data_IF_567364897569
#
_entry.id   IF_567364897569
#
_cell.length_a   1.000
_cell.length_b   1.000
_cell.length_c   1.000
_cell.angle_alpha   90.00
_cell.angle_beta   90.00
_cell.angle_gamma   90.00
#
_symmetry.space_group_name_H-M   'P 1'
#
loop_
_entity.id
_entity.type
_entity.pdbx_description
1 polymer ?
#
# COMPACT_ATOMS: atom_id res chain seq x y z
N UNK A 1 -20.87 12.24 -2.76
CA UNK A 1 -19.99 12.95 -1.61
C UNK A 1 -19.16 13.43 -2.21
N UNK A 2 -18.44 14.90 -1.32
CA UNK A 2 -17.68 15.59 -2.20
C UNK A 2 -16.78 15.90 -0.90
N UNK A 3 -14.94 15.87 -1.73
CA UNK A 3 -13.88 16.13 -1.11
C UNK A 3 -14.00 17.19 0.00
N UNK A 4 -14.50 18.29 -0.20
CA UNK A 4 -14.64 19.73 0.45
C UNK A 4 -15.87 19.19 1.39
N UNK A 5 -16.72 18.20 1.50
CA UNK A 5 -17.67 17.53 2.80
C UNK A 5 -16.54 16.86 3.77
N UNK A 6 -15.54 16.03 3.20
CA UNK A 6 -15.04 15.29 3.73
C UNK A 6 -13.51 15.84 4.53
N UNK A 7 -13.55 16.87 4.24
CA UNK A 7 -12.58 18.10 4.59
C UNK A 7 -12.93 18.58 5.83
N UNK A 8 -14.29 19.50 5.65
CA UNK A 8 -15.04 20.02 6.56
C UNK A 8 -15.81 19.24 7.83
N UNK A 9 -16.00 17.61 7.46
CA UNK A 9 -15.79 16.77 8.71
C UNK A 9 -14.57 16.13 9.34
N UNK A 10 -13.66 16.45 9.15
CA UNK A 10 -12.00 16.21 9.53
C UNK A 10 -11.50 17.43 9.40
N UNK A 11 -11.21 18.62 10.33
CA UNK A 11 -10.79 19.95 10.74
C UNK A 11 -9.40 19.79 10.83
N UNK A 12 -9.13 18.54 11.97
CA UNK A 12 -8.03 18.67 12.74
C UNK A 12 -6.78 17.71 11.43
N UNK A 13 -7.30 17.44 10.16
CA UNK A 13 -6.05 17.06 9.35
C UNK A 13 -5.25 17.92 8.10
N UNK A 14 -4.69 18.25 8.74
CA UNK A 14 -3.78 19.20 8.07
C UNK A 14 -3.48 19.42 6.34
N UNK A 15 -3.10 20.22 5.62
CA UNK A 15 -2.50 20.29 4.01
C UNK A 15 -1.29 18.70 4.08
N UNK A 16 -1.42 18.39 2.77
CA UNK A 16 -1.03 17.18 2.83
C UNK A 16 -1.73 16.12 3.37
N UNK A 17 -2.39 15.49 4.09
CA UNK A 17 -3.59 15.14 4.87
C UNK A 17 -2.50 14.01 6.07
N UNK A 18 -2.10 15.05 6.92
CA UNK A 18 -1.40 15.18 8.00
C UNK A 18 -2.59 14.86 9.23
N UNK A 19 -2.12 14.42 10.24
CA UNK A 19 -2.59 14.28 11.11
C UNK A 19 -1.63 14.09 12.26
N UNK A 20 -1.86 14.79 13.80
CA UNK A 20 -1.18 14.49 14.92
C UNK A 20 -2.24 14.75 16.04
N UNK A 21 -2.11 13.56 17.07
CA UNK A 21 -3.17 13.59 18.07
C UNK A 21 -2.82 15.29 19.05
N UNK A 22 -3.45 15.81 19.28
CA UNK A 22 -3.50 17.52 19.60
C UNK A 22 -2.94 16.80 21.60
N UNK A 23 -3.50 15.91 21.91
CA UNK A 23 -3.95 15.54 23.48
C UNK A 23 -2.61 14.42 23.82
N UNK A 24 -1.73 13.94 23.03
CA UNK A 24 -0.91 12.96 23.29
C UNK A 24 0.46 13.12 22.17
N UNK A 25 1.43 12.38 22.35
CA UNK A 25 1.97 12.12 21.63
C UNK A 25 2.52 10.86 21.03
N UNK A 26 2.08 10.30 19.79
CA UNK A 26 2.05 9.62 19.24
C UNK A 26 3.39 8.17 19.53
N UNK A 27 3.26 7.42 19.63
CA UNK A 27 4.09 6.38 19.69
C UNK A 27 5.10 6.05 18.67
N UNK A 28 4.22 5.59 17.26
CA UNK A 28 5.12 5.63 15.72
C UNK A 28 4.16 6.95 14.83
N UNK A 29 5.20 7.23 13.68
CA UNK A 29 5.00 7.99 12.28
C UNK A 29 4.42 6.94 11.53
N UNK A 30 3.49 7.02 11.25
CA UNK A 30 2.95 6.59 9.75
C UNK A 30 2.53 7.01 8.98
N UNK A 31 3.39 6.41 7.76
CA UNK A 31 3.13 6.86 6.22
C UNK A 31 2.57 5.75 5.79
N UNK A 32 1.07 5.99 4.64
CA UNK A 32 -0.15 5.54 4.66
C UNK A 32 0.21 5.55 3.05
N UNK A 33 0.23 4.45 2.27
CA UNK A 33 1.38 4.65 0.90
C UNK A 33 0.00 3.95 -0.13
N UNK A 34 -0.62 4.05 -1.02
CA UNK A 34 -1.68 3.88 -1.64
C UNK A 34 -1.01 3.82 -3.34
N UNK A 35 -1.10 2.90 -4.35
CA UNK A 35 -1.02 2.67 -5.79
C UNK A 35 -1.81 2.93 -5.78
N UNK A 36 -1.66 3.97 -6.90
CA UNK A 36 -2.86 4.48 -7.81
C UNK A 36 -3.12 5.28 -9.34
N UNK A 37 -4.13 4.57 -9.95
CA UNK A 37 -4.24 5.64 -10.93
C UNK A 37 -5.74 5.03 -11.54
N UNK A 38 -6.24 6.29 -12.03
CA UNK A 38 -7.77 6.70 -12.32
C UNK A 38 -8.71 6.04 -11.58
N UNK A 39 -8.88 6.05 -10.47
CA UNK A 39 -9.64 5.59 -8.84
C UNK A 39 -9.91 6.72 -8.22
N UNK A 40 -10.39 7.54 -8.68
CA UNK A 40 -10.60 9.11 -8.06
C UNK A 40 -11.83 8.63 -6.77
N UNK A 41 -12.91 8.08 -7.78
CA UNK A 41 -14.10 7.60 -6.75
C UNK A 41 -13.81 6.58 -5.68
N UNK A 42 -13.01 5.75 -5.92
CA UNK A 42 -12.52 5.23 -4.79
C UNK A 42 -11.81 5.83 -3.66
N UNK A 43 -10.89 6.65 -3.37
CA UNK A 43 -9.99 7.08 -3.25
C UNK A 43 -11.27 8.24 -2.35
N UNK A 44 -11.70 8.83 -2.70
CA UNK A 44 -13.20 9.36 -2.18
C UNK A 44 -14.05 8.88 -0.99
N UNK A 45 -14.15 8.00 -1.25
CA UNK A 45 -14.39 7.00 -0.15
C UNK A 45 -13.31 6.23 1.02
N UNK A 46 -12.14 5.52 0.31
CA UNK A 46 -10.99 5.75 1.22
C UNK A 46 -10.88 6.77 2.21
N UNK A 47 -10.64 7.81 1.96
CA UNK A 47 -9.99 9.27 2.51
C UNK A 47 -11.48 9.25 3.94
N UNK A 48 -13.14 9.79 3.22
CA UNK A 48 -14.04 9.75 3.83
C UNK A 48 -14.14 8.45 5.46
N UNK A 49 -14.20 7.60 4.72
CA UNK A 49 -13.71 6.64 5.85
C UNK A 49 -12.57 6.44 6.64
N UNK A 50 -11.30 6.58 6.60
CA UNK A 50 -10.07 6.29 7.17
C UNK A 50 -9.98 7.78 7.93
N UNK A 51 -10.25 8.72 7.06
CA UNK A 51 -9.33 9.84 8.50
C UNK A 51 -9.83 9.67 9.49
N UNK A 52 -11.47 9.66 9.80
CA UNK A 52 -11.87 8.94 10.87
C UNK A 52 -11.55 8.34 11.82
N UNK A 53 -10.97 7.07 11.31
CA UNK A 53 -10.67 6.02 11.61
C UNK A 53 -8.96 6.04 12.48
N UNK A 54 -8.51 6.30 11.54
CA UNK A 54 -7.20 7.02 12.12
C UNK A 54 -6.63 7.93 12.79
N UNK A 55 -7.64 9.16 13.41
CA UNK A 55 -7.55 9.99 14.07
C UNK A 55 -7.73 9.50 15.39
N UNK A 56 -9.06 8.71 15.38
CA UNK A 56 -9.79 7.45 17.07
C UNK A 56 -8.86 6.84 17.42
N UNK A 57 -7.63 6.03 16.15
CA UNK A 57 -6.43 5.29 16.82
C UNK A 57 -5.25 5.98 17.57
N UNK A 58 -5.57 7.34 17.33
CA UNK A 58 -4.44 8.64 17.79
C UNK A 58 -3.11 8.26 17.35
N UNK A 59 -2.91 8.08 15.94
CA UNK A 59 -1.34 7.83 15.57
C UNK A 59 -0.78 9.26 14.64
N UNK A 60 0.05 9.59 14.48
CA UNK A 60 0.64 10.49 13.92
C UNK A 60 0.54 9.56 12.34
N UNK A 61 -0.04 10.56 11.44
CA UNK A 61 0.33 9.71 10.09
C UNK A 61 0.15 11.06 9.07
N UNK A 62 0.53 10.53 7.84
CA UNK A 62 -0.02 11.06 6.66
C UNK A 62 0.11 10.29 5.11
N UNK A 63 -0.63 10.70 4.53
CA UNK A 63 -1.43 9.88 3.26
C UNK A 63 -0.88 9.80 1.99
N UNK A 64 -0.16 9.62 1.94
CA UNK A 64 0.43 9.52 0.05
C UNK A 64 -0.26 8.68 -1.19
N UNK A 65 -0.71 9.45 -2.15
CA UNK A 65 -1.26 8.65 -3.35
C UNK A 65 -0.48 8.66 -4.25
N UNK A 66 0.26 7.64 -4.30
CA UNK A 66 1.43 7.14 -5.55
C UNK A 66 0.86 6.88 -6.99
N UNK A 67 0.63 8.03 -7.63
CA UNK A 67 -0.65 8.42 -9.17
C UNK A 67 0.95 7.84 -10.42
N UNK A 68 -0.04 6.68 -10.65
CA UNK A 68 1.39 6.06 -12.07
C UNK A 68 0.84 6.87 -13.02
N UNK A 69 1.44 7.89 -14.02
CA UNK A 69 1.23 8.70 -15.02
C UNK A 69 1.12 7.27 -16.16
N UNK A 70 0.92 8.05 -17.59
CA UNK A 70 0.58 7.35 -18.18
C UNK A 70 -0.54 6.37 -18.62
N UNK A 71 -0.86 5.29 -19.28
CA UNK A 71 -1.47 4.22 -19.89
C UNK A 71 -0.71 2.81 -19.90
N UNK A 72 0.21 2.93 -19.74
CA UNK A 72 1.29 1.63 -19.44
C UNK A 72 0.90 0.40 -18.47
N UNK A 73 1.10 -0.79 -18.55
CA UNK A 73 0.76 -1.64 -17.30
C UNK A 73 1.46 -1.06 -16.15
N UNK A 74 -0.34 -1.43 -15.19
CA UNK A 74 0.00 -0.77 -13.85
C UNK A 74 1.19 -1.94 -13.29
N UNK A 75 1.98 -1.48 -12.10
CA UNK A 75 3.17 -1.62 -11.74
C UNK A 75 2.88 -1.46 -9.82
N UNK A 76 2.21 -2.07 -9.60
CA UNK A 76 1.54 -2.04 -7.83
C UNK A 76 2.85 -1.97 -7.24
N UNK A 77 3.85 -3.02 -6.56
CA UNK A 77 4.91 -2.89 -5.95
C UNK A 77 6.25 -1.63 -6.12
N UNK A 78 5.94 -1.59 -7.51
CA UNK A 78 6.98 -0.11 -7.65
C UNK A 78 6.60 0.75 -7.07
N UNK A 79 4.87 1.42 -7.49
CA UNK A 79 4.59 2.34 -6.75
C UNK A 79 4.77 2.18 -5.51
N UNK A 80 4.25 0.76 -4.65
CA UNK A 80 4.96 0.93 -2.96
C UNK A 80 5.98 1.58 -2.40
N UNK A 81 7.08 0.97 -3.44
CA UNK A 81 8.62 1.28 -3.18
C UNK A 81 8.61 2.74 -3.29
N UNK A 82 8.09 3.47 -4.29
CA UNK A 82 8.32 4.94 -4.40
C UNK A 82 7.56 5.35 -3.70
N UNK A 83 6.44 5.07 -3.24
CA UNK A 83 5.94 5.86 -2.03
C UNK A 83 6.98 5.67 -0.29
N UNK A 84 7.14 4.39 -0.15
CA UNK A 84 8.10 4.91 0.89
C UNK A 84 9.50 5.18 0.76
N UNK A 85 10.10 5.72 -0.37
CA UNK A 85 10.62 6.86 -0.69
C UNK A 85 10.45 8.10 -0.51
N UNK A 86 9.30 8.50 -1.10
CA UNK A 86 8.79 9.61 -1.42
C UNK A 86 8.49 10.44 -0.08
N UNK A 87 7.57 9.41 1.14
CA UNK A 87 7.36 9.70 2.07
C UNK A 87 8.42 10.43 3.04
N UNK A 88 9.33 9.58 2.72
CA UNK A 88 10.38 9.55 3.84
C UNK A 88 11.50 11.15 3.50
N UNK A 89 10.60 11.82 2.74
CA UNK A 89 12.15 12.80 1.77
C UNK A 89 10.56 13.97 2.71
N UNK A 90 9.99 14.29 2.93
CA UNK A 90 8.47 14.74 3.77
C UNK A 90 8.51 15.01 5.32
N UNK A 91 8.95 13.62 5.85
CA UNK A 91 8.60 13.54 7.06
C UNK A 91 10.03 11.95 7.75
N UNK A 92 10.25 12.21 8.72
CA UNK A 92 10.99 10.85 9.65
C UNK A 92 9.61 9.74 10.45
N UNK A 93 9.44 8.90 9.16
CA UNK A 93 8.10 7.72 9.02
C UNK A 93 8.69 6.39 9.67
N UNK A 94 8.34 6.06 10.81
CA UNK A 94 8.78 4.73 11.61
C UNK A 94 8.28 3.70 10.90
N UNK A 95 7.04 3.79 10.37
CA UNK A 95 5.82 2.66 10.17
C UNK A 95 5.25 2.85 8.75
N UNK A 96 4.97 2.30 7.73
CA UNK A 96 4.46 2.38 6.35
C UNK A 96 3.84 1.08 6.09
N UNK A 97 2.14 1.91 6.38
CA UNK A 97 1.28 1.03 5.82
C UNK A 97 0.84 1.11 4.14
N UNK A 98 0.98 0.08 3.48
CA UNK A 98 0.51 -0.04 2.04
C UNK A 98 -0.99 -0.24 1.81
N UNK A 99 -1.95 0.13 1.42
CA UNK A 99 -3.33 -0.29 1.36
C UNK A 99 -3.75 0.23 -0.36
N UNK A 100 -4.04 -0.85 -0.92
CA UNK A 100 -5.07 -0.88 -1.65
C UNK A 100 -6.42 -0.10 -1.41
N UNK A 101 -6.54 0.85 -2.54
CA UNK A 101 -7.89 2.37 -2.63
C UNK A 101 -9.11 1.60 -2.19
N UNK A 102 -9.35 0.31 -2.22
CA UNK A 102 -10.42 0.10 -2.74
C UNK A 102 -11.00 -0.84 -1.48
N UNK A 103 -10.31 -1.04 -0.30
CA UNK A 103 -10.33 -1.51 0.62
C UNK A 103 -10.01 -0.88 1.74
N UNK A 104 -11.87 -1.23 3.02
CA UNK A 104 -11.87 0.04 3.82
C UNK A 104 -12.14 -1.14 5.20
N UNK A 105 -11.30 -0.84 6.30
CA UNK A 105 -11.15 -1.75 7.47
C UNK A 105 -13.11 -1.37 7.85
N UNK A 106 -13.34 -2.71 8.38
CA UNK A 106 -15.19 -2.65 9.31
C UNK A 106 -15.02 -2.43 10.80
N UNK A 107 -13.96 -2.60 11.14
CA UNK A 107 -13.56 -2.25 12.61
C UNK A 107 -12.38 -1.31 13.14
N UNK A 108 -12.19 -0.19 13.66
CA UNK A 108 -11.40 0.45 14.17
C UNK A 108 -10.30 -0.01 14.89
N UNK A 109 -10.74 -1.19 15.72
CA UNK A 109 -9.79 -2.14 16.97
C UNK A 109 -8.33 -2.34 15.50
N UNK A 110 -8.74 -2.75 14.27
CA UNK A 110 -7.98 -3.08 13.33
C UNK A 110 -6.58 -1.77 13.25
N UNK A 111 -6.08 -1.44 14.38
CA UNK A 111 -4.99 -0.76 14.44
C UNK A 111 -3.72 0.06 13.45
N UNK A 112 -3.92 1.10 12.33
CA UNK A 112 -3.03 0.76 11.54
C UNK A 112 -1.67 1.70 11.89
N UNK A 113 -0.67 0.49 12.88
CA UNK A 113 0.12 1.09 13.10
C UNK A 113 1.29 -0.33 13.11
N UNK A 114 2.62 0.07 12.86
CA UNK A 114 3.96 -1.50 12.93
C UNK A 114 4.17 -2.46 13.90
N UNK A 115 3.97 -3.56 14.00
CA UNK A 115 4.01 -4.25 15.50
C UNK A 115 5.83 -5.24 15.22
N UNK A 116 6.21 -5.71 15.76
CA UNK A 116 7.54 -6.13 15.75
C UNK A 116 8.06 -7.33 14.84
N UNK A 117 6.79 -7.71 14.07
CA UNK A 117 6.80 -8.68 12.84
C UNK A 117 5.48 -7.62 11.78
N UNK A 118 6.21 -7.94 10.53
CA UNK A 118 5.41 -7.34 9.42
C UNK A 118 3.77 -7.86 9.76
N UNK A 119 3.04 -6.96 9.38
CA UNK A 119 1.76 -6.53 9.56
C UNK A 119 0.77 -7.32 8.16
N UNK A 120 -0.57 -8.14 8.31
CA UNK A 120 -1.42 -8.33 7.23
C UNK A 120 -2.39 -8.40 8.04
N UNK A 121 -3.16 -6.36 7.82
CA UNK A 121 -4.33 -6.25 8.38
C UNK A 121 -5.70 -6.80 7.31
N UNK A 122 -5.88 -6.75 6.19
CA UNK A 122 -6.83 -7.34 5.51
C UNK A 122 -7.08 -8.87 5.11
N UNK A 123 -7.93 -9.67 6.84
CA UNK A 123 -7.14 -11.16 6.26
C UNK A 123 -8.59 -11.41 6.30
N UNK A 124 -9.70 -11.03 6.17
CA UNK A 124 -11.07 -11.79 5.77
C UNK A 124 -11.69 -10.57 5.67
N UNK A 125 -11.22 -10.59 3.90
CA UNK A 125 -12.14 -9.45 2.83
C UNK A 125 -13.58 -10.47 2.65
N UNK A 126 -14.44 -9.09 2.58
CA UNK A 126 -15.87 -9.74 1.88
C UNK A 126 -15.71 -10.13 0.67
N UNK A 127 -14.71 -10.06 -0.11
CA UNK A 127 -14.70 -11.13 -1.77
C UNK A 127 -14.37 -12.20 -1.65
N UNK A 128 -14.01 -12.36 -0.36
CA UNK A 128 -13.46 -13.68 -0.19
C UNK A 128 -14.43 -14.68 0.63
N UNK A 129 -15.45 -13.70 0.77
CA UNK A 129 -16.02 -14.58 2.08
C UNK A 129 -15.86 -14.21 3.53
N UNK A 130 -15.09 -13.64 3.54
CA UNK A 130 -14.51 -13.03 5.43
C UNK A 130 -13.56 -14.47 5.32
N UNK A 131 -12.88 -15.29 4.47
CA UNK A 131 -11.74 -16.33 4.54
C UNK A 131 -10.37 -15.42 4.28
N UNK A 132 -9.61 -15.97 5.24
CA UNK A 132 -8.03 -15.75 4.41
C UNK A 132 -8.07 -16.55 3.05
N UNK A 133 -7.73 -16.17 1.82
CA UNK A 133 -7.36 -17.10 0.57
C UNK A 133 -6.52 -18.80 0.35
N UNK A 134 -5.22 -17.61 1.23
CA UNK A 134 -4.35 -19.27 1.78
C UNK A 134 -3.53 -18.74 2.98
N UNK A 135 -2.59 -19.67 3.07
CA UNK A 135 -1.89 -19.05 4.77
C UNK A 135 -0.61 -17.88 4.31
N UNK A 136 -0.36 -18.19 2.82
CA UNK A 136 0.80 -17.10 2.39
C UNK A 136 0.34 -15.53 1.89
N UNK A 137 -0.83 -15.54 1.90
CA UNK A 137 -1.82 -14.17 1.51
C UNK A 137 -1.43 -13.07 2.37
N UNK A 138 -0.84 -12.17 1.50
CA UNK A 138 -0.30 -10.82 2.15
C UNK A 138 -0.76 -9.70 1.14
N UNK A 139 -1.59 -9.64 0.01
CA UNK A 139 -2.07 -8.68 -0.34
C UNK A 139 -3.58 -7.74 0.32
N UNK A 140 -3.88 -6.89 -0.39
CA UNK A 140 -4.48 -5.58 0.49
C UNK A 140 -4.43 -4.88 1.05
N UNK A 141 -3.92 -5.06 2.27
CA UNK A 141 -3.36 -3.76 3.46
C UNK A 141 -2.71 -5.11 3.97
N UNK A 142 -1.32 -3.98 4.39
CA UNK A 142 -0.04 -4.55 4.93
C UNK A 142 0.63 -3.41 5.84
N UNK A 143 1.58 -3.68 6.56
CA UNK A 143 2.32 -2.73 7.10
C UNK A 143 3.64 -3.55 7.36
N UNK A 144 4.76 -2.64 7.48
CA UNK A 144 6.21 -2.90 7.89
C UNK A 144 6.67 -1.68 8.84
N UNK A 145 7.61 -1.42 9.70
CA UNK A 145 8.68 -1.17 10.04
C UNK A 145 9.54 -0.75 9.48
N UNK A 146 10.31 0.18 9.16
CA UNK A 146 11.13 0.96 8.59
C UNK A 146 12.49 -0.05 8.23
N UNK A 147 12.64 -0.61 9.75
CA UNK A 147 13.69 -2.01 9.95
C UNK A 147 13.56 -3.23 9.25
N UNK A 148 12.08 -3.71 9.16
CA UNK A 148 11.30 -4.66 8.22
C UNK A 148 11.84 -4.51 6.80
N UNK A 149 11.02 -3.18 6.52
CA UNK A 149 10.88 -2.98 4.82
C UNK A 149 12.32 -3.08 4.46
N UNK A 150 13.54 -2.23 4.88
CA UNK A 150 14.87 -2.02 4.72
C UNK A 150 15.56 -3.62 4.48
N UNK A 151 15.21 -4.52 5.51
CA UNK A 151 15.42 -5.92 6.16
C UNK A 151 15.32 -7.13 4.67
N UNK A 152 13.99 -6.53 3.94
CA UNK A 152 13.63 -7.15 2.63
C UNK A 152 14.14 -6.64 1.51
N UNK A 153 14.76 -5.63 1.31
CA UNK A 153 15.03 -4.61 0.18
C UNK A 153 13.92 -4.02 -0.45
N UNK A 154 12.53 -3.54 0.37
CA UNK A 154 11.59 -3.38 -0.44
C UNK A 154 11.14 -4.79 -1.16
N UNK A 155 9.90 -3.67 -1.74
CA UNK A 155 9.36 -4.87 -2.73
C UNK A 155 9.75 -4.94 -4.48
N UNK A 156 9.40 -6.00 -4.94
CA UNK A 156 9.95 -6.39 -6.24
C UNK A 156 9.19 -5.16 -7.38
N UNK A 157 9.73 -4.73 -8.22
CA UNK A 157 9.79 -3.67 -9.07
C UNK A 157 9.11 -4.67 -10.60
N UNK A 158 9.68 -5.80 -10.76
CA UNK A 158 9.58 -6.57 -11.93
C UNK A 158 8.20 -7.12 -12.25
N UNK A 159 7.12 -7.03 -11.14
CA UNK A 159 5.66 -7.60 -11.20
C UNK A 159 5.06 -6.08 -12.31
N UNK A 160 5.05 -6.66 -13.32
CA UNK A 160 4.28 -5.45 -14.31
C UNK A 160 2.67 -6.24 -14.69
N UNK A 161 1.56 -5.36 -14.25
CA UNK A 161 0.57 -6.37 -14.07
C UNK A 161 0.04 -7.10 -12.90
N UNK A 162 -1.37 -7.91 -13.36
CA UNK A 162 -2.10 -8.49 -11.93
C UNK A 162 -1.54 -9.63 -11.56
N UNK A 163 -0.84 -9.22 -10.15
CA UNK A 163 -0.88 -10.95 -9.44
C UNK A 163 0.68 -11.32 -9.06
N UNK A 164 0.39 -12.19 -7.49
CA UNK A 164 2.03 -12.81 -7.20
C UNK A 164 2.78 -11.90 -6.55
N UNK A 165 2.72 -10.13 -6.79
CA UNK A 165 4.25 -9.53 -6.30
C UNK A 165 3.82 -9.91 -4.58
N UNK A 166 2.46 -9.35 -3.93
CA UNK A 166 2.22 -9.76 -2.61
C UNK A 166 2.82 -11.25 -2.31
N UNK A 167 2.34 -12.44 -3.22
CA UNK A 167 3.31 -13.57 -2.86
C UNK A 167 4.98 -13.32 -2.75
N UNK A 168 5.18 -12.98 -3.49
CA UNK A 168 6.66 -12.40 -3.55
C UNK A 168 7.48 -12.01 -2.13
N UNK A 169 6.53 -10.63 -1.85
CA UNK A 169 6.43 -10.11 -0.40
C UNK A 169 6.61 -11.19 0.88
N UNK A 170 5.21 -12.15 0.59
CA UNK A 170 5.08 -12.87 1.47
C UNK A 170 6.44 -13.66 1.60
N UNK A 171 7.12 -14.33 0.54
CA UNK A 171 8.36 -15.17 0.69
C UNK A 171 9.36 -14.38 0.94
N UNK A 172 9.45 -13.33 0.53
CA UNK A 172 10.96 -12.32 1.23
C UNK A 172 10.91 -11.98 2.39
N UNK A 173 9.80 -11.63 3.36
CA UNK A 173 9.50 -11.73 4.52
C UNK A 173 10.04 -12.90 5.17
N UNK A 174 9.64 -14.18 4.70
CA UNK A 174 9.51 -15.62 5.33
C UNK A 174 11.56 -15.91 5.26
N UNK A 175 11.92 -15.79 4.35
CA UNK A 175 13.31 -15.97 3.75
C UNK A 175 13.98 -15.27 4.54
N UNK A 176 13.66 -14.30 5.17
CA UNK A 176 14.23 -13.21 6.28
C UNK A 176 13.86 -13.54 7.86
N UNK A 177 13.68 -14.36 7.84
CA UNK A 177 13.54 -15.17 9.06
C UNK A 177 12.36 -14.35 9.84
N UNK A 178 11.20 -13.43 9.01
CA UNK A 178 9.82 -12.83 9.82
C UNK A 178 8.55 -13.70 9.51
N UNK A 179 7.98 -13.55 10.82
CA UNK A 179 6.42 -14.24 10.35
C UNK A 179 5.57 -12.87 10.24
N UNK A 180 4.36 -13.14 9.70
CA UNK A 180 3.52 -12.12 9.23
C UNK A 180 2.55 -12.61 10.90
N UNK A 181 2.01 -11.27 11.25
CA UNK A 181 1.05 -10.94 12.42
C UNK A 181 -0.12 -10.70 11.61
N UNK A 182 -0.83 -11.13 12.15
CA UNK A 182 -2.41 -10.91 11.83
C UNK A 182 -3.41 -10.72 13.01
N UNK A 183 -4.29 -9.46 12.87
CA UNK A 183 -5.36 -9.04 13.73
C UNK A 183 -6.35 -10.90 13.96
N UNK A 184 -6.78 -10.27 15.16
CA UNK A 184 -8.15 -11.65 15.38
C UNK A 184 -9.52 -11.29 13.87
N UNK A 185 -9.79 -12.28 13.23
CA UNK A 185 -10.80 -12.49 12.19
C UNK A 185 -11.88 -11.80 12.13
N UNK A 186 -12.39 -11.11 13.17
CA UNK A 186 -13.82 -10.11 13.74
C UNK A 186 -12.81 -8.96 13.12
N UNK A 187 -12.07 -8.48 13.87
CA UNK A 187 -11.56 -7.30 14.10
C UNK A 187 -10.92 -7.08 12.41
N UNK A 188 -10.21 -7.72 11.80
CA UNK A 188 -9.45 -7.80 10.45
C UNK A 188 -10.82 -7.84 9.35
N UNK A 189 -11.55 -7.92 9.24
CA UNK A 189 -12.89 -7.31 8.48
C UNK A 189 -12.78 -6.26 7.46
N UNK A 190 -12.77 -6.84 6.06
CA UNK A 190 -12.47 -5.52 5.38
C UNK A 190 -13.44 -5.53 4.18
N UNK A 191 -14.37 -4.43 3.75
CA UNK A 191 -15.12 -4.29 2.46
C UNK A 191 -14.51 -3.89 1.69
N UNK A 192 -14.24 -4.55 0.35
CA UNK A 192 -14.27 -4.42 -1.11
C UNK A 192 -15.17 -3.59 -1.65
N UNK A 193 -14.80 -1.78 -1.90
CA UNK A 193 -15.44 -1.15 -3.24
C UNK A 193 -15.55 -1.35 -4.61
N UNK A 194 -16.47 -1.89 -4.94
CA UNK A 194 -17.20 -2.80 -5.86
C UNK A 194 -16.42 -2.07 -7.05
N UNK A 195 -15.69 -2.60 -8.16
CA UNK A 195 -15.42 -2.30 -9.39
C UNK A 195 -15.32 -3.22 -10.37
N UNK A 196 -15.60 -3.28 -11.96
CA UNK A 196 -14.88 -4.01 -12.40
C UNK A 196 -13.35 -4.07 -12.91
N UNK A 197 -13.19 -5.12 -13.43
CA UNK A 197 -11.78 -5.29 -13.69
C UNK A 197 -11.07 -4.05 -14.90
N UNK A 198 -9.79 -3.36 -13.89
CA UNK A 198 -9.23 -2.43 -14.83
C UNK A 198 -8.78 -2.80 -16.27
N UNK A 199 -9.16 -2.36 -17.40
CA UNK A 199 -8.26 -2.33 -18.53
C UNK A 199 -6.63 -2.10 -18.61
N UNK A 200 -6.12 -2.63 -18.70
CA UNK A 200 -4.41 -3.06 -18.78
C UNK A 200 -3.94 -3.39 -17.54
N UNK A 201 -4.85 -4.26 -16.64
CA UNK A 201 -3.95 -4.97 -15.64
C UNK A 201 -4.38 -6.11 -15.61
N UNK A 202 -3.74 -6.75 -16.80
CA UNK A 202 -4.23 -8.08 -16.96
C UNK A 202 -3.18 -9.01 -16.23
N UNK A 203 -3.43 -10.60 -15.94
CA UNK A 203 -2.76 -11.18 -15.28
C UNK A 203 -1.00 -11.05 -15.73
N UNK A 204 0.16 -11.24 -14.79
CA UNK A 204 1.07 -11.20 -15.00
C UNK A 204 1.60 -12.86 -15.45
N UNK A 205 1.73 -13.26 -16.54
CA UNK A 205 1.91 -14.44 -17.14
C UNK A 205 3.09 -15.37 -16.62
N UNK A 206 4.16 -14.06 -15.76
CA UNK A 206 5.32 -14.63 -15.47
C UNK A 206 5.52 -14.91 -13.48
N UNK A 207 4.03 -14.60 -13.26
CA UNK A 207 3.89 -14.17 -11.62
C UNK A 207 4.60 -15.76 -10.65
N UNK A 208 3.96 -17.12 -11.60
CA UNK A 208 4.70 -18.04 -10.48
C UNK A 208 5.95 -18.27 -11.01
N UNK A 209 6.55 -17.87 -11.99
CA UNK A 209 7.99 -18.05 -12.13
C UNK A 209 8.85 -16.94 -11.15
N UNK A 210 8.10 -16.43 -11.20
CA UNK A 210 9.05 -14.79 -10.50
C UNK A 210 8.54 -15.65 -9.10
N UNK A 211 7.64 -15.41 -8.33
CA UNK A 211 7.65 -16.02 -6.57
C UNK A 211 8.31 -17.55 -6.51
N UNK A 212 8.66 -18.32 -7.29
CA UNK A 212 9.53 -19.55 -7.52
C UNK A 212 11.05 -18.81 -7.25
N UNK A 213 11.24 -17.48 -7.94
CA UNK A 213 12.92 -17.37 -7.98
C UNK A 213 12.74 -15.75 -6.77
N UNK A 214 12.02 -15.78 -6.20
CA UNK A 214 12.01 -14.63 -4.92
C UNK A 214 13.39 -14.86 -4.22
N UNK A 215 13.94 -16.21 -4.31
CA UNK A 215 15.24 -15.92 -3.24
C UNK A 215 16.34 -16.10 -3.81
N UNK A 216 16.57 -15.79 -5.22
CA UNK A 216 17.33 -15.16 -6.33
C UNK A 216 17.29 -13.99 -6.41
N UNK A 217 16.17 -13.39 -6.62
CA UNK A 217 16.08 -12.21 -7.27
C UNK A 217 15.90 -10.95 -5.95
N UNK A 218 15.47 -11.48 -4.92
CA UNK A 218 15.42 -10.31 -4.00
C UNK A 218 16.50 -9.41 -3.76
N UNK A 219 17.48 -10.00 -3.85
CA UNK A 219 18.88 -8.83 -3.46
C UNK A 219 19.06 -8.49 -4.19
N UNK A 220 19.09 -8.18 -5.96
CA UNK A 220 18.81 -7.38 -6.97
C UNK A 220 17.52 -6.57 -7.48
N UNK A 221 16.39 -6.80 -6.98
CA UNK A 221 15.12 -6.46 -7.65
C UNK A 221 14.47 -6.09 -5.95
N UNK A 222 14.72 -4.88 -6.07
CA UNK A 222 14.17 -4.16 -4.69
C UNK A 222 13.94 -2.47 -4.33
N UNK A 223 13.89 -1.94 -3.26
CA UNK A 223 14.24 -0.50 -3.42
C UNK A 223 15.77 -0.36 -3.91
N UNK A 224 17.08 -1.04 -3.73
CA UNK A 224 18.14 -0.85 -4.29
C UNK A 224 18.21 -0.71 -5.71
N UNK A 225 16.93 -1.50 -6.73
CA UNK A 225 17.19 -1.09 -8.01
C UNK A 225 16.25 -0.25 -8.52
N UNK A 226 15.37 0.56 -7.69
CA UNK A 226 14.48 1.38 -7.87
C UNK A 226 14.42 2.60 -8.68
N UNK A 227 13.71 2.15 -10.05
CA UNK A 227 14.03 3.75 -11.00
C UNK A 227 12.89 4.25 -11.29
N UNK A 228 12.15 5.86 -11.52
CA UNK A 228 11.75 6.34 -11.47
C UNK A 228 11.77 7.72 -11.92
N UNK A 229 10.82 8.64 -12.79
CA UNK A 229 10.88 9.98 -12.79
C UNK A 229 10.20 10.67 -11.82
N UNK A 230 9.94 11.19 -10.54
CA UNK A 230 9.27 12.09 -10.25
C UNK A 230 8.56 13.09 -11.23
N UNK A 231 7.12 13.13 -11.42
CA UNK A 231 6.81 14.12 -12.36
C UNK A 231 6.07 15.37 -11.32
N UNK A 232 5.71 15.14 -10.58
CA UNK A 232 4.83 16.28 -9.74
C UNK A 232 4.67 15.70 -8.44
N UNK A 233 4.83 16.51 -7.29
CA UNK A 233 3.88 16.31 -6.09
C UNK A 233 3.02 17.78 -5.64
N UNK A 234 1.73 17.03 -4.98
CA UNK A 234 1.08 18.45 -4.79
C UNK A 234 0.10 17.72 -3.39
N UNK A 235 0.65 18.84 -2.53
CA UNK A 235 -0.43 18.82 -1.35
C UNK A 235 -1.94 19.26 -1.05
N UNK A 236 -2.70 18.18 -1.34
CA UNK A 236 -4.40 18.33 -0.97
C UNK A 236 -4.60 18.88 0.21
N UNK A 237 -5.45 19.16 0.93
CA UNK A 237 -5.91 19.25 2.04
C UNK A 237 -5.77 17.80 2.88
N UNK A 238 -6.28 16.13 2.13
CA UNK A 238 -6.77 15.27 2.51
C UNK A 238 -5.58 14.50 2.23
N UNK A 239 -5.02 14.58 1.29
CA UNK A 239 -3.27 13.80 0.94
C UNK A 239 -2.58 14.43 0.43
N UNK A 240 -1.68 13.51 -0.32
CA UNK A 240 -0.18 14.09 -0.61
C UNK A 240 -0.47 13.56 -2.02
N UNK A 241 -0.73 13.55 -2.76
CA UNK A 241 -0.44 13.10 -4.49
C UNK A 241 1.01 13.44 -5.03
N UNK A 242 1.56 12.49 -5.18
CA UNK A 242 3.34 11.88 -5.80
C UNK A 242 2.95 11.27 -7.25
N UNK A 243 2.70 12.23 -8.53
CA UNK A 243 2.89 11.69 -10.06
C UNK A 243 3.92 11.58 -10.31
N UNK A 244 4.52 9.81 -10.58
CA UNK A 244 5.65 9.47 -11.49
C UNK A 244 5.68 8.61 -12.68
N UNK A 245 6.53 8.55 -13.24
CA UNK A 245 6.86 7.54 -14.39
C UNK A 245 7.56 6.87 -14.13
N UNK A 246 7.07 5.69 -14.29
CA UNK A 246 8.21 4.34 -13.84
C UNK A 246 8.30 3.02 -14.83
N UNK A 247 8.57 4.13 -16.38
CA UNK A 247 9.16 3.48 -17.21
C UNK A 247 8.03 2.18 -18.12
N UNK A 248 8.90 1.47 -18.61
CA UNK A 248 7.36 0.12 -19.81
C UNK A 248 7.79 -1.08 -18.85
N UNK A 249 7.05 -1.86 -19.19
CA UNK A 249 7.02 -3.28 -18.92
C UNK A 249 8.30 -3.84 -19.91
N UNK A 250 9.39 -4.68 -19.71
CA UNK A 250 9.98 -5.04 -20.74
C UNK A 250 8.99 -5.80 -22.00
N UNK A 251 9.51 -5.83 -22.97
CA UNK A 251 9.08 -6.48 -24.44
C UNK A 251 8.21 -7.60 -24.01
N UNK A 252 7.85 -7.97 -24.13
CA UNK A 252 6.66 -9.54 -23.91
C UNK A 252 7.75 -10.73 -24.91
N UNK A 253 8.56 -11.94 -24.28
CA UNK A 253 8.88 -12.64 -25.21
C UNK A 253 8.22 -13.25 -26.17
N UNK A 254 8.73 -13.11 -27.82
CA UNK A 254 7.62 -13.88 -28.23
C UNK A 254 7.13 -15.28 -27.61
N UNK A 255 5.87 -15.77 -27.90
CA UNK A 255 5.45 -16.99 -27.17
C UNK A 255 6.48 -18.17 -28.47
N UNK A 256 7.30 -18.81 -27.63
CA UNK A 256 7.69 -19.78 -28.60
C UNK A 256 6.74 -21.02 -28.58
#
# INVERSE_FOLDING_TARGET
MTLERVQKENPDVTEGGKYSPPDCKAKQKVAIIIPFRHRDHHLKYWLHYLHPILRRQKIYYGIYIINQHGEDTFNRAKLLNIGYKEALKDAEYDCFIFSDVDLIPMDDRNLYHCYDQPRHFAIAMDKFGFRLPYTGYFGGVSGLSKVQFLKINGFPNEYWGWGGEDDDIYNRITLNGMKVSRPDVRIGRYRMIKHERDKHNEPNPQRFNKIQNTKTTMKRDGINSLQYRLLQVTKYPLYTNVTVDIGKPPPRSPRG
#
